data_IF_630534582272
#
_entry.id   IF_630534582272
#
_cell.length_a   1.000
_cell.length_b   1.000
_cell.length_c   1.000
_cell.angle_alpha   90.00
_cell.angle_beta   90.00
_cell.angle_gamma   90.00
#
_symmetry.space_group_name_H-M   'P 1'
#
loop_
_entity.id
_entity.type
_entity.pdbx_description
1 polymer ?
#
# COMPACT_ATOMS: atom_id res chain seq x y z
N UNK A 1 -18.79 2.14 15.82
CA UNK A 1 -19.03 0.76 15.40
C UNK A 1 -18.13 -0.10 16.47
N UNK A 2 -18.15 -1.20 17.40
CA UNK A 2 -17.90 -1.95 18.22
C UNK A 2 -16.60 -2.78 17.47
N UNK A 3 -14.86 -3.34 18.02
CA UNK A 3 -14.88 -3.90 17.67
C UNK A 3 -14.81 -5.15 17.82
N UNK A 4 -14.87 -6.02 17.36
CA UNK A 4 -15.12 -7.30 18.05
C UNK A 4 -14.69 -8.83 17.31
N UNK A 5 -14.77 -8.40 16.20
CA UNK A 5 -13.82 -9.79 15.35
C UNK A 5 -12.81 -9.13 13.99
N UNK A 6 -12.33 -9.90 13.44
CA UNK A 6 -11.52 -9.13 12.46
C UNK A 6 -11.08 -10.53 11.17
N UNK A 7 -11.54 -10.28 9.93
CA UNK A 7 -11.07 -10.96 9.01
C UNK A 7 -10.18 -10.19 7.55
N UNK A 8 -9.13 -11.15 7.81
CA UNK A 8 -8.07 -10.60 7.04
C UNK A 8 -8.00 -11.04 5.70
N UNK A 9 -8.08 -9.85 4.35
CA UNK A 9 -8.60 -9.63 3.00
C UNK A 9 -7.27 -9.72 2.61
N UNK A 10 -6.29 -10.17 1.86
CA UNK A 10 -5.38 -10.17 1.01
C UNK A 10 -5.80 -9.37 -0.46
N UNK A 11 -5.96 -8.79 -0.65
CA UNK A 11 -5.95 -7.86 -1.91
C UNK A 11 -4.73 -7.98 -2.64
N UNK A 12 -5.35 -8.10 -4.19
CA UNK A 12 -4.69 -8.28 -4.92
C UNK A 12 -4.98 -7.92 -6.64
N UNK A 13 -4.69 -8.00 -7.61
CA UNK A 13 -5.02 -8.24 -9.09
C UNK A 13 -6.49 -8.82 -9.38
N UNK A 14 -6.24 -9.88 -8.43
CA UNK A 14 -7.11 -11.83 -8.66
C UNK A 14 -8.45 -11.78 -7.91
N UNK A 15 -8.55 -10.35 -6.58
CA UNK A 15 -8.77 -10.12 -5.23
C UNK A 15 -8.93 -8.84 -5.13
N UNK A 16 -9.87 -8.30 -5.75
CA UNK A 16 -9.67 -6.40 -5.41
C UNK A 16 -10.69 -6.19 -4.68
N UNK A 17 -10.88 -4.84 -4.71
CA UNK A 17 -12.11 -4.00 -4.02
C UNK A 17 -13.67 -4.52 -4.32
N UNK A 18 -13.62 -4.57 -5.91
CA UNK A 18 -15.14 -5.26 -6.26
C UNK A 18 -15.43 -6.88 -5.61
N UNK A 19 -13.69 -7.55 -5.29
CA UNK A 19 -14.20 -8.76 -5.28
C UNK A 19 -14.62 -9.09 -3.55
N UNK A 20 -14.00 -8.06 -3.01
CA UNK A 20 -13.60 -7.87 -1.48
C UNK A 20 -15.54 -7.63 -0.95
N UNK A 21 -16.16 -6.69 -1.76
CA UNK A 21 -17.19 -5.98 -1.51
C UNK A 21 -18.06 -7.17 -1.65
N UNK A 22 -18.01 -8.02 -2.60
CA UNK A 22 -18.99 -8.82 -3.23
C UNK A 22 -19.28 -10.22 -2.50
N UNK A 23 -18.21 -10.20 -1.31
CA UNK A 23 -18.15 -11.63 -0.17
C UNK A 23 -18.51 -10.60 1.21
N UNK A 24 -18.93 -8.96 1.12
CA UNK A 24 -19.17 -8.68 2.87
C UNK A 24 -20.59 -9.29 3.12
N UNK A 25 -21.46 -9.83 2.38
CA UNK A 25 -23.02 -10.42 2.97
C UNK A 25 -22.65 -11.60 4.07
N UNK A 26 -21.66 -12.43 3.14
CA UNK A 26 -20.97 -13.68 3.34
C UNK A 26 -20.60 -13.25 4.98
N UNK A 27 -19.42 -12.34 5.29
CA UNK A 27 -18.89 -12.23 6.18
C UNK A 27 -19.79 -11.14 7.82
N UNK A 28 -20.65 -10.13 6.70
CA UNK A 28 -21.85 -10.40 8.16
C UNK A 28 -22.60 -11.27 8.21
N UNK A 29 -23.33 -12.38 7.38
CA UNK A 29 -23.42 -13.63 7.86
C UNK A 29 -22.71 -14.51 8.92
N UNK A 30 -21.10 -14.39 8.73
CA UNK A 30 -20.16 -14.87 9.57
C UNK A 30 -20.28 -14.25 11.00
N UNK A 31 -20.50 -13.29 11.01
CA UNK A 31 -20.69 -12.60 12.41
C UNK A 31 -19.06 -11.63 12.47
N UNK A 32 -18.96 -11.54 11.33
CA UNK A 32 -17.22 -10.39 11.40
C UNK A 32 -17.59 -8.95 11.72
N UNK A 33 -17.11 -8.17 12.58
CA UNK A 33 -17.06 -7.16 12.67
C UNK A 33 -16.74 -6.06 11.62
N UNK A 34 -15.38 -6.28 11.21
CA UNK A 34 -14.19 -5.89 10.72
C UNK A 34 -13.42 -6.68 9.83
N UNK A 35 -13.05 -6.11 8.35
CA UNK A 35 -12.49 -6.60 7.30
C UNK A 35 -11.12 -5.83 8.07
N UNK A 36 -10.25 -6.44 7.72
CA UNK A 36 -8.87 -6.27 8.12
C UNK A 36 -8.22 -6.34 6.66
N UNK A 37 -7.61 -5.17 5.95
CA UNK A 37 -7.30 -5.25 4.73
C UNK A 37 -5.58 -5.04 4.76
N UNK A 38 -5.45 -5.95 3.64
CA UNK A 38 -3.75 -5.70 3.20
C UNK A 38 -3.42 -4.41 3.03
N UNK A 39 -1.93 -3.59 2.73
CA UNK A 39 -2.09 -2.94 1.99
C UNK A 39 -2.09 -2.77 0.47
N UNK A 40 -2.83 -1.08 0.33
CA UNK A 40 -3.63 -1.06 -1.04
C UNK A 40 -3.35 0.29 -0.98
N UNK A 41 -1.85 1.08 -0.60
CA UNK A 41 -1.30 1.77 -1.16
C UNK A 41 -0.59 1.98 -2.47
N UNK A 42 -0.26 2.17 -3.29
CA UNK A 42 0.41 2.09 -5.34
C UNK A 42 1.56 1.43 -4.89
N UNK A 43 1.48 -0.42 -5.05
CA UNK A 43 2.73 -0.75 -4.97
C UNK A 43 3.47 -1.01 -6.39
N UNK A 44 4.37 -1.82 -6.65
CA UNK A 44 5.24 -2.76 -7.63
C UNK A 44 3.65 -3.54 -8.70
N UNK A 45 3.78 -2.78 -10.02
CA UNK A 45 3.38 -3.52 -10.92
C UNK A 45 3.07 -5.32 -10.32
N UNK A 46 2.04 -6.01 -10.25
CA UNK A 46 1.98 -6.90 -10.12
C UNK A 46 1.44 -7.43 -8.87
N UNK A 47 2.27 -6.40 -7.61
CA UNK A 47 2.62 -7.20 -6.30
C UNK A 47 1.20 -7.79 -5.67
N UNK A 48 1.25 -8.84 -5.25
CA UNK A 48 0.42 -10.06 -4.91
C UNK A 48 -0.20 -9.37 -3.29
N UNK A 49 0.89 -8.54 -2.60
CA UNK A 49 1.09 -8.45 -0.93
C UNK A 49 0.93 -6.66 -0.43
N UNK A 50 1.17 -6.18 -1.39
CA UNK A 50 0.58 -4.52 -1.18
C UNK A 50 2.00 -3.74 -0.34
N UNK A 51 3.01 -4.58 0.17
CA UNK A 51 3.79 -4.00 1.02
C UNK A 51 5.37 -3.61 0.09
N UNK A 52 5.30 -3.96 -1.06
CA UNK A 52 6.39 -2.97 -1.84
C UNK A 52 5.50 -1.68 -2.68
N UNK A 53 5.48 -1.04 -1.83
CA UNK A 53 4.78 0.58 -2.02
C UNK A 53 5.60 0.96 -2.86
N UNK A 54 5.41 1.88 -4.21
CA UNK A 54 6.17 2.76 -4.93
C UNK A 54 5.58 4.36 -5.25
N UNK A 55 4.26 4.50 -4.40
CA UNK A 55 3.61 5.36 -4.23
C UNK A 55 2.76 5.86 -3.14
N UNK A 56 3.17 6.43 -2.62
CA UNK A 56 2.22 6.26 -1.08
C UNK A 56 1.10 7.60 -1.29
N UNK A 57 0.80 8.38 -2.12
CA UNK A 57 -0.16 9.48 -2.53
C UNK A 57 -1.33 8.89 -3.31
N UNK A 58 -1.01 7.50 -3.98
CA UNK A 58 -1.73 6.85 -4.96
C UNK A 58 -2.94 5.69 -4.14
N UNK A 59 -3.79 5.37 -4.03
CA UNK A 59 -4.63 4.31 -4.07
C UNK A 59 -4.26 3.05 -5.45
N UNK A 60 -3.64 1.73 -5.15
CA UNK A 60 -3.67 0.53 -5.92
C UNK A 60 -4.23 0.57 -7.28
N UNK A 61 -4.06 1.13 -8.40
CA UNK A 61 -4.67 0.85 -9.83
C UNK A 61 -5.14 -0.54 -9.82
N UNK A 62 -4.37 -1.64 -9.41
CA UNK A 62 -4.22 -2.95 -9.76
C UNK A 62 -5.72 -3.49 -8.92
N UNK A 63 -5.98 -2.62 -7.98
CA UNK A 63 -7.08 -2.87 -6.72
C UNK A 63 -8.75 -2.41 -7.43
N UNK A 64 -8.62 -1.46 -8.62
CA UNK A 64 -9.91 -0.39 -8.76
C UNK A 64 -9.53 1.23 -8.44
N UNK A 65 -8.35 1.32 -7.94
CA UNK A 65 -7.75 2.72 -7.44
C UNK A 65 -8.97 3.31 -6.37
N UNK A 66 -8.68 4.74 -6.50
CA UNK A 66 -10.05 5.08 -5.71
C UNK A 66 -11.49 5.13 -5.51
N UNK A 67 -11.98 5.18 -6.53
CA UNK A 67 -12.94 4.92 -7.04
C UNK A 67 -13.79 3.48 -6.18
N UNK A 68 -12.59 2.38 -7.36
CA UNK A 68 -12.82 1.02 -6.62
C UNK A 68 -12.75 1.03 -4.82
N UNK A 69 -12.11 1.83 -4.36
CA UNK A 69 -12.26 2.01 -2.59
C UNK A 69 -12.97 2.68 -2.05
N UNK A 70 -13.73 3.70 -2.94
CA UNK A 70 -14.95 4.79 -2.36
C UNK A 70 -16.36 3.58 -2.40
N UNK A 71 -16.25 2.69 -3.54
CA UNK A 71 -16.85 1.50 -3.71
C UNK A 71 -17.51 0.75 -2.36
N UNK A 72 -15.88 -0.04 -2.20
CA UNK A 72 -15.70 -0.83 -1.29
C UNK A 72 -16.64 -0.59 0.03
N UNK A 73 -15.72 0.86 0.27
CA UNK A 73 -15.94 1.61 1.50
C UNK A 73 -17.69 1.75 1.85
N UNK A 74 -18.38 1.96 1.37
CA UNK A 74 -20.12 2.43 0.68
C UNK A 74 -20.31 0.90 1.30
N UNK A 75 -20.07 -0.46 0.22
CA UNK A 75 -20.54 -1.57 0.64
C UNK A 75 -20.04 -1.81 2.26
N UNK A 76 -19.15 -1.79 3.03
CA UNK A 76 -18.81 -2.33 4.21
C UNK A 76 -19.73 -1.34 5.14
N UNK A 77 -19.77 0.07 4.82
CA UNK A 77 -21.05 0.55 5.48
C UNK A 77 -22.60 0.43 5.45
N UNK A 78 -23.14 0.06 4.29
CA UNK A 78 -24.16 -0.71 3.81
C UNK A 78 -24.76 -1.70 4.49
N UNK A 79 -23.49 -2.95 4.69
CA UNK A 79 -23.34 -4.03 5.16
C UNK A 79 -23.30 -3.99 7.33
N UNK A 80 -23.17 -2.85 7.81
CA UNK A 80 -22.64 -2.53 9.00
C UNK A 80 -21.05 -3.57 9.35
N UNK A 81 -19.93 -3.26 7.82
CA UNK A 81 -18.98 -4.06 8.55
C UNK A 81 -18.22 -2.26 8.75
N UNK A 82 -17.07 -2.56 10.31
CA UNK A 82 -16.19 -1.47 9.58
C UNK A 82 -14.49 -2.18 8.47
N UNK A 83 -13.24 -1.59 9.09
CA UNK A 83 -12.54 -1.46 7.92
C UNK A 83 -11.20 -1.41 9.01
N UNK A 84 -10.12 -1.82 9.40
CA UNK A 84 -8.79 -1.93 9.60
C UNK A 84 -8.19 -2.25 8.21
N UNK A 85 -6.95 -1.26 8.51
CA UNK A 85 -5.58 -1.43 6.86
C UNK A 85 -4.89 -1.21 7.78
N UNK A 86 -3.67 -2.36 6.83
CA UNK A 86 -2.53 -2.57 6.78
C UNK A 86 -2.08 -1.32 6.08
N UNK A 87 -0.84 -0.54 6.94
CA UNK A 87 -0.06 0.31 6.60
C UNK A 87 1.27 0.44 6.29
N UNK A 88 2.37 0.69 5.51
CA UNK A 88 3.46 0.49 5.57
C UNK A 88 4.73 1.99 5.32
N UNK A 89 4.86 2.40 6.34
CA UNK A 89 5.42 3.34 7.08
C UNK A 89 7.18 3.46 7.11
N UNK A 90 7.64 1.97 6.84
CA UNK A 90 8.76 2.28 7.22
C UNK A 90 10.28 1.67 6.16
N UNK A 91 9.36 1.48 4.71
CA UNK A 91 10.03 1.69 3.30
C UNK A 91 9.16 1.90 2.31
N UNK A 92 10.14 1.58 0.98
CA UNK A 92 9.34 1.86 -0.05
C UNK A 92 10.44 0.59 -0.86
N UNK A 93 9.86 0.44 -2.48
CA UNK A 93 10.25 -0.68 -3.46
C UNK A 93 11.07 0.54 -4.14
N UNK A 94 12.26 0.20 -4.47
CA UNK A 94 13.41 0.46 -5.17
C UNK A 94 13.28 -0.17 -7.00
N UNK A 95 13.10 -1.39 -7.03
CA UNK A 95 13.45 -2.55 -8.21
C UNK A 95 12.72 -1.83 -9.37
N UNK A 96 11.91 -0.73 -9.33
CA UNK A 96 11.21 0.02 -10.50
C UNK A 96 11.54 1.34 -10.74
N UNK A 97 10.96 1.93 -11.68
CA UNK A 97 10.72 3.42 -12.08
C UNK A 97 9.49 3.73 -11.47
N UNK A 98 8.55 2.84 -11.08
CA UNK A 98 7.57 3.38 -10.69
C UNK A 98 7.64 4.06 -9.20
N UNK A 99 8.82 3.93 -8.07
CA UNK A 99 8.60 4.76 -7.36
C UNK A 99 9.73 5.93 -8.15
N UNK A 100 9.09 7.09 -8.42
CA UNK A 100 9.52 8.41 -8.59
C UNK A 100 10.81 8.84 -7.65
N UNK A 101 10.71 9.07 -6.47
CA UNK A 101 11.39 9.24 -5.20
C UNK A 101 12.54 8.91 -5.29
N UNK A 102 12.61 7.83 -5.56
CA UNK A 102 14.00 7.11 -5.56
C UNK A 102 14.94 7.24 -6.86
N UNK A 103 13.80 7.46 -7.93
CA UNK A 103 14.52 7.88 -9.14
C UNK A 103 15.34 8.79 -9.19
N UNK A 104 15.05 10.02 -8.59
CA UNK A 104 15.33 11.54 -8.39
C UNK A 104 16.40 11.63 -7.30
N UNK A 105 16.42 10.47 -6.63
CA UNK A 105 18.01 10.58 -5.95
C UNK A 105 19.15 9.67 -6.57
N UNK A 106 18.71 9.03 -7.35
CA UNK A 106 19.49 7.99 -8.51
C UNK A 106 19.57 8.69 -9.51
N UNK A 107 19.26 9.97 -9.47
CA UNK A 107 19.37 10.64 -10.64
C UNK A 107 20.51 12.07 -10.01
N UNK A 108 20.32 12.66 -9.02
CA UNK A 108 20.73 13.94 -8.72
C UNK A 108 21.79 13.31 -7.35
N UNK A 109 21.71 12.41 -6.31
CA UNK A 109 22.71 11.76 -5.39
C UNK A 109 21.82 13.14 -3.85
N UNK A 110 22.99 12.81 -3.61
CA UNK A 110 22.52 13.86 -2.12
C UNK A 110 22.25 15.72 -2.68
N UNK A 111 21.85 15.67 -3.80
CA UNK A 111 21.26 16.70 -3.83
C UNK A 111 19.53 16.93 -4.55
N UNK A 112 18.94 15.49 -4.78
CA UNK A 112 17.92 15.71 -4.41
C UNK A 112 17.00 16.18 -3.58
N UNK A 113 16.11 16.82 -3.93
CA UNK A 113 15.02 16.98 -2.80
C UNK A 113 14.30 16.08 -1.62
N UNK A 114 14.80 14.86 -2.57
CA UNK A 114 14.14 13.55 -1.87
C UNK A 114 15.33 12.35 -1.09
N UNK A 115 16.19 13.25 -1.35
CA UNK A 115 17.73 12.72 -0.42
C UNK A 115 17.43 12.16 1.04
N UNK A 116 16.82 13.14 1.93
CA UNK A 116 16.16 13.09 3.01
C UNK A 116 15.17 12.05 3.40
N UNK A 117 14.48 11.65 2.25
CA UNK A 117 13.09 10.73 2.40
C UNK A 117 13.69 9.61 2.99
N UNK A 118 14.73 8.71 2.30
CA UNK A 118 15.22 7.94 2.73
C UNK A 118 16.71 7.31 3.75
N UNK A 119 16.88 6.41 4.14
CA UNK A 119 17.90 6.26 4.67
C UNK A 119 18.76 5.68 4.10
N UNK A 120 19.85 6.83 3.57
CA UNK A 120 21.07 6.80 2.95
C UNK A 120 22.25 7.58 3.77
N UNK A 121 23.44 6.79 4.02
CA UNK A 121 24.32 7.35 4.48
C UNK A 121 25.52 8.04 3.46
N UNK A 122 25.38 8.90 3.15
CA UNK A 122 25.87 9.35 2.02
C UNK A 122 27.74 9.65 2.25
N UNK A 123 28.24 9.38 3.52
CA UNK A 123 29.52 9.70 3.82
C UNK A 123 30.08 8.47 4.07
N UNK A 124 29.89 6.51 3.78
CA UNK A 124 30.58 5.71 4.81
C UNK A 124 32.25 5.75 4.29
N UNK A 125 32.21 4.82 5.42
CA UNK A 125 34.08 5.05 5.57
C UNK A 125 34.58 4.44 4.13
N UNK A 126 34.15 3.78 3.45
CA UNK A 126 34.65 3.48 2.08
C UNK A 126 34.30 4.49 0.88
N UNK A 127 35.00 5.64 1.06
CA UNK A 127 35.14 6.38 0.00
C UNK A 127 34.75 5.98 -1.28
N UNK A 128 35.29 5.09 -1.99
CA UNK A 128 34.13 4.80 -3.15
C UNK A 128 33.39 4.65 -3.56
N UNK A 129 32.10 4.80 -2.32
CA UNK A 129 31.03 4.41 -2.03
C UNK A 129 30.43 5.75 -1.13
N UNK A 130 30.73 6.78 -1.78
CA UNK A 130 30.77 8.25 -1.32
C UNK A 130 29.78 9.23 -2.02
N UNK A 131 28.26 9.28 -1.78
CA UNK A 131 27.99 10.29 -3.12
C UNK A 131 26.88 9.10 -3.86
N UNK A 132 27.37 8.29 -3.42
CA UNK A 132 26.69 6.79 -4.36
C UNK A 132 25.27 5.75 -3.56
N UNK A 133 24.28 5.39 -4.26
CA UNK A 133 23.46 4.07 -3.59
C UNK A 133 23.36 2.89 -4.68
#
# INVERSE_FOLDING_TARGET
>A
MEITSTYRLQLHAKFTFEDAAGICDYLKQLGISHVYCSPYLQATKGSTHGYDVVNHDQVNQELGGEDGLRKFAATLTDQGLGQILDIVPNHMAIGTRANTLWWDVLENGAASEYADFFDVDWNPPESKLRDTV
#
